data_IF_415523312400
#
_entry.id   IF_415523312400
#
_cell.length_a   1.000
_cell.length_b   1.000
_cell.length_c   1.000
_cell.angle_alpha   90.00
_cell.angle_beta   90.00
_cell.angle_gamma   90.00
#
_symmetry.space_group_name_H-M   'P 1'
#
loop_
_entity.id
_entity.type
_entity.pdbx_description
1 polymer ?
#
# COMPACT_ATOMS: atom_id res chain seq x y z
N UNK A 1 26.53 11.73 -12.81
CA UNK A 1 26.31 11.08 -11.49
C UNK A 1 25.97 9.70 -11.19
N UNK A 2 27.25 9.70 -10.12
CA UNK A 2 26.58 7.93 -9.60
C UNK A 2 26.45 8.01 -8.56
N UNK A 3 25.35 7.03 -8.23
CA UNK A 3 24.66 6.67 -6.95
C UNK A 3 24.72 4.86 -6.27
N UNK A 4 25.16 4.43 -5.09
CA UNK A 4 25.81 3.52 -5.11
C UNK A 4 25.15 3.05 -3.27
N UNK A 5 24.15 2.45 -3.46
CA UNK A 5 24.06 2.19 -1.64
C UNK A 5 23.10 0.44 -2.14
N UNK A 6 22.29 0.21 -1.34
CA UNK A 6 21.35 -0.94 -1.40
C UNK A 6 20.37 -0.56 -2.31
N UNK A 7 19.96 -1.95 -3.65
CA UNK A 7 18.65 -1.66 -4.27
C UNK A 7 17.67 -0.31 -3.98
N UNK A 8 17.14 -1.04 -3.09
CA UNK A 8 15.90 0.14 -2.77
C UNK A 8 16.31 1.52 -2.50
N UNK A 9 17.47 2.17 -1.62
CA UNK A 9 17.43 3.55 -1.23
C UNK A 9 17.99 3.98 -2.97
N UNK A 10 19.06 3.17 -3.57
CA UNK A 10 19.64 3.46 -4.85
C UNK A 10 17.89 3.84 -5.77
N UNK A 11 17.00 2.74 -5.75
CA UNK A 11 16.01 3.11 -6.51
C UNK A 11 15.65 4.40 -6.50
N UNK A 12 15.09 4.94 -5.13
CA UNK A 12 14.83 6.01 -4.67
C UNK A 12 15.11 7.35 -5.44
N UNK A 13 16.67 7.49 -5.55
CA UNK A 13 17.45 8.35 -5.54
C UNK A 13 17.28 8.07 -6.90
N UNK A 14 17.39 7.60 -8.01
CA UNK A 14 17.27 7.23 -9.79
C UNK A 14 15.92 7.57 -9.50
N UNK A 15 15.02 7.42 -9.33
CA UNK A 15 13.65 8.02 -9.49
C UNK A 15 13.32 9.80 -8.72
N UNK A 16 13.86 9.97 -8.09
CA UNK A 16 14.07 11.38 -7.45
C UNK A 16 14.82 12.19 -8.80
N UNK A 17 15.78 11.87 -9.15
CA UNK A 17 16.74 12.30 -10.41
C UNK A 17 16.42 12.39 -12.04
N UNK A 18 15.66 10.87 -11.52
CA UNK A 18 14.79 11.50 -13.34
C UNK A 18 13.76 12.13 -13.41
N UNK A 19 13.07 12.54 -12.20
CA UNK A 19 12.02 13.51 -12.35
C UNK A 19 12.48 15.22 -12.55
N UNK A 20 13.57 15.34 -11.77
CA UNK A 20 14.20 16.68 -11.91
C UNK A 20 15.03 16.72 -12.74
N UNK A 21 15.49 15.92 -13.52
CA UNK A 21 16.29 15.81 -14.79
C UNK A 21 15.14 16.05 -15.99
N UNK A 22 14.30 15.59 -15.59
CA UNK A 22 13.01 15.39 -16.53
C UNK A 22 11.89 17.30 -16.76
N UNK A 23 12.36 17.83 -15.12
CA UNK A 23 11.71 18.83 -15.38
C UNK A 23 12.69 20.08 -15.46
N UNK A 24 13.88 20.08 -15.69
CA UNK A 24 15.10 20.78 -16.09
C UNK A 24 15.09 21.08 -17.48
N UNK A 25 15.20 19.63 -17.81
CA UNK A 25 15.13 19.30 -19.51
C UNK A 25 14.09 19.63 -20.58
N UNK A 26 12.84 20.51 -19.89
CA UNK A 26 11.73 20.56 -20.27
C UNK A 26 11.06 19.29 -21.21
N UNK A 27 11.37 18.18 -20.24
CA UNK A 27 10.44 16.81 -21.24
C UNK A 27 9.58 16.46 -20.44
N UNK A 28 8.95 17.09 -19.97
CA UNK A 28 7.62 16.92 -18.77
C UNK A 28 6.52 18.07 -19.90
N UNK A 29 5.82 17.57 -20.17
CA UNK A 29 4.66 18.34 -21.09
C UNK A 29 3.16 17.71 -20.06
N UNK A 30 2.88 18.61 -18.99
CA UNK A 30 1.76 18.65 -18.61
C UNK A 30 0.11 18.75 -18.99
N UNK A 31 0.52 19.01 -20.58
CA UNK A 31 -0.84 18.89 -21.48
C UNK A 31 -0.78 17.33 -21.79
N UNK A 32 0.02 16.63 -22.05
CA UNK A 32 -0.04 15.25 -22.12
C UNK A 32 -0.17 14.00 -21.01
N UNK A 33 -1.32 12.98 -21.57
CA UNK A 33 -1.22 12.02 -20.28
C UNK A 33 -0.77 10.87 -21.33
N UNK A 34 0.37 10.70 -20.21
CA UNK A 34 1.28 9.42 -20.65
C UNK A 34 1.09 8.39 -19.72
N UNK A 35 0.55 7.30 -19.77
CA UNK A 35 0.01 5.95 -19.14
C UNK A 35 1.06 4.74 -19.24
N UNK A 36 0.91 4.13 -18.22
CA UNK A 36 1.89 2.69 -18.21
C UNK A 36 1.56 1.88 -16.86
N UNK A 37 1.58 0.97 -16.80
CA UNK A 37 1.08 -0.15 -16.04
C UNK A 37 2.48 -0.41 -15.00
N UNK A 38 2.82 -0.72 -14.15
CA UNK A 38 3.85 -1.51 -13.40
C UNK A 38 3.41 -2.35 -12.72
N UNK A 39 4.12 -3.68 -12.63
CA UNK A 39 3.90 -5.48 -12.63
C UNK A 39 5.25 -5.58 -11.68
N UNK A 40 4.57 -7.13 -11.54
CA UNK A 40 5.89 -7.94 -11.29
C UNK A 40 6.70 -7.11 -9.41
N UNK A 41 5.66 -6.71 -8.82
CA UNK A 41 6.33 -6.01 -7.47
C UNK A 41 6.63 -7.04 -6.79
N UNK A 42 7.59 -6.93 -5.70
CA UNK A 42 7.84 -7.75 -4.65
C UNK A 42 6.44 -8.28 -3.54
N UNK A 43 6.45 -9.62 -3.23
CA UNK A 43 5.16 -10.30 -2.91
C UNK A 43 5.60 -9.87 -1.56
N UNK A 44 6.61 -9.97 -1.03
CA UNK A 44 6.91 -9.56 0.45
C UNK A 44 8.29 -8.72 0.35
N UNK A 45 8.45 -7.95 1.92
CA UNK A 45 9.51 -7.29 2.18
C UNK A 45 10.14 -6.82 3.47
N UNK A 46 11.38 -6.93 3.39
CA UNK A 46 11.88 -7.11 4.94
C UNK A 46 11.36 -5.91 5.89
N UNK A 47 10.84 -5.71 7.29
CA UNK A 47 10.61 -5.00 8.24
C UNK A 47 11.98 -5.30 9.12
N UNK A 48 12.75 -3.65 8.66
CA UNK A 48 13.62 -3.82 10.15
C UNK A 48 13.00 -3.68 11.28
N UNK A 49 12.04 -2.97 11.28
CA UNK A 49 11.90 -2.47 12.65
C UNK A 49 10.94 -3.93 13.42
N UNK A 50 10.00 -4.71 12.87
CA UNK A 50 9.84 -6.07 12.84
C UNK A 50 10.61 -7.08 13.00
N UNK A 51 11.66 -7.25 12.56
CA UNK A 51 12.87 -8.13 12.02
C UNK A 51 11.73 -9.38 11.61
N UNK A 52 11.18 -8.84 10.63
CA UNK A 52 10.33 -10.38 10.12
C UNK A 52 9.66 -9.44 8.20
N UNK A 53 9.58 -10.74 7.56
CA UNK A 53 8.93 -10.50 6.28
C UNK A 53 7.17 -9.82 6.91
N UNK A 54 7.02 -9.14 5.86
CA UNK A 54 5.98 -8.52 5.55
C UNK A 54 5.37 -8.36 4.32
N UNK A 55 4.42 -8.46 4.08
CA UNK A 55 3.54 -8.24 2.98
C UNK A 55 3.42 -6.83 2.17
N UNK A 56 3.85 -6.35 0.69
CA UNK A 56 4.22 -5.53 0.59
C UNK A 56 2.59 -4.36 0.27
N UNK A 57 1.76 -5.50 -0.05
CA UNK A 57 0.73 -4.85 -0.30
C UNK A 57 -0.22 -5.33 0.82
N UNK A 58 -0.73 -6.64 -0.06
CA UNK A 58 -1.92 -7.34 1.28
C UNK A 58 -1.82 -8.90 1.46
N UNK A 59 -1.66 -9.20 2.85
CA UNK A 59 -1.46 -11.08 2.97
C UNK A 59 -2.33 -11.62 2.07
N UNK A 60 -3.92 -11.12 1.34
CA UNK A 60 -4.70 -11.90 0.31
C UNK A 60 -4.03 -11.27 -1.35
N UNK A 61 -2.77 -10.90 -1.40
CA UNK A 61 -2.21 -10.70 -2.79
C UNK A 61 -1.90 -12.57 -3.29
N UNK A 62 -1.89 -12.59 -4.31
CA UNK A 62 -1.95 -13.88 -5.09
C UNK A 62 -0.24 -14.02 -5.34
N UNK A 63 0.71 -14.76 -4.87
CA UNK A 63 1.61 -14.77 -5.55
C UNK A 63 2.06 -15.24 -7.40
N UNK A 64 2.77 -14.90 -7.89
CA UNK A 64 2.78 -15.11 -9.37
C UNK A 64 3.30 -16.84 -9.14
N UNK A 65 2.27 -17.86 -9.82
CA UNK A 65 2.19 -18.83 -10.10
C UNK A 65 3.67 -19.79 -10.06
N UNK A 66 4.65 -19.00 -11.02
CA UNK A 66 5.84 -19.15 -11.71
C UNK A 66 6.66 -19.30 -10.15
N UNK A 67 6.46 -18.40 -9.08
CA UNK A 67 7.39 -18.05 -8.02
C UNK A 67 6.42 -19.09 -7.03
N UNK A 68 5.43 -19.67 -6.91
CA UNK A 68 5.10 -20.74 -6.01
C UNK A 68 5.83 -21.36 -4.97
N UNK A 69 6.95 -22.34 -5.95
CA UNK A 69 7.65 -22.96 -5.18
C UNK A 69 8.38 -22.41 -4.34
N UNK A 70 8.80 -20.99 -4.60
CA UNK A 70 10.18 -20.18 -3.72
C UNK A 70 9.70 -20.39 -2.73
N UNK A 71 8.10 -20.34 -1.98
CA UNK A 71 7.48 -19.91 -1.30
C UNK A 71 8.04 -20.13 0.28
N UNK A 72 8.50 -21.52 0.31
CA UNK A 72 9.20 -21.87 1.23
C UNK A 72 10.92 -21.80 2.12
N UNK A 73 11.37 -21.86 0.78
CA UNK A 73 13.22 -21.21 0.53
C UNK A 73 13.57 -20.10 0.34
N UNK A 74 12.88 -19.36 -0.51
CA UNK A 74 13.38 -17.52 -0.89
C UNK A 74 11.77 -17.21 -1.15
N UNK A 75 11.10 -16.81 0.20
CA UNK A 75 9.91 -16.21 0.37
C UNK A 75 10.09 -14.85 -0.79
N UNK A 76 11.33 -14.37 -0.39
CA UNK A 76 12.00 -12.74 -0.36
C UNK A 76 12.24 -12.83 -2.28
N UNK A 77 12.40 -13.61 -2.34
CA UNK A 77 12.25 -13.47 -4.38
C UNK A 77 11.16 -13.71 -5.11
N UNK A 78 9.76 -13.85 -4.11
CA UNK A 78 8.34 -14.25 -4.54
C UNK A 78 7.74 -12.85 -5.22
N UNK A 79 7.38 -12.89 -6.75
CA UNK A 79 6.45 -11.83 -7.28
C UNK A 79 5.40 -11.96 -6.85
N UNK A 80 4.30 -10.63 -6.52
CA UNK A 80 3.08 -11.11 -6.40
C UNK A 80 2.54 -10.39 -7.76
N UNK A 81 0.96 -10.84 -8.08
CA UNK A 81 0.58 -10.64 -9.01
C UNK A 81 -0.24 -9.50 -8.75
N UNK A 82 0.06 -7.98 -8.63
CA UNK A 82 -0.42 -6.84 -7.99
C UNK A 82 0.05 -5.93 -9.51
N UNK A 83 -0.53 -5.01 -9.44
CA UNK A 83 -0.53 -4.00 -10.73
C UNK A 83 -0.90 -2.38 -9.98
N UNK A 84 -0.10 -1.49 -10.61
CA UNK A 84 -0.28 -0.07 -10.25
C UNK A 84 -0.96 0.66 -11.74
N UNK A 85 -1.76 1.19 -11.91
CA UNK A 85 -1.83 2.31 -13.14
C UNK A 85 -1.00 3.63 -12.82
N UNK A 86 -0.16 3.91 -13.80
CA UNK A 86 0.67 5.46 -13.23
C UNK A 86 0.12 6.21 -14.84
N UNK A 87 0.07 7.32 -14.53
CA UNK A 87 0.39 8.28 -15.08
C UNK A 87 0.46 9.70 -14.70
N UNK A 88 1.89 10.00 -16.02
CA UNK A 88 2.83 11.04 -15.88
C UNK A 88 3.61 10.89 -14.77
N UNK A 89 3.56 9.50 -14.15
CA UNK A 89 4.79 9.35 -13.18
C UNK A 89 3.73 8.82 -12.03
N UNK A 90 2.86 9.54 -11.40
CA UNK A 90 1.84 9.64 -10.35
C UNK A 90 0.98 8.12 -10.53
N UNK A 91 0.87 7.37 -9.77
CA UNK A 91 -0.07 6.44 -9.11
C UNK A 91 -1.39 6.82 -9.65
N UNK A 92 -2.38 6.22 -10.23
CA UNK A 92 -4.17 6.34 -9.99
C UNK A 92 -4.76 5.66 -9.62
N UNK A 93 -4.10 4.26 -9.41
CA UNK A 93 -4.96 3.20 -9.45
C UNK A 93 -3.99 1.86 -9.11
N UNK A 94 -4.20 1.26 -8.14
CA UNK A 94 -3.73 -0.19 -8.08
C UNK A 94 -4.72 -1.42 -7.52
N UNK A 95 -4.04 -2.35 -8.10
CA UNK A 95 -4.90 -3.85 -7.07
C UNK A 95 -3.70 -4.65 -7.65
N UNK A 96 -4.25 -6.14 -7.26
CA UNK A 96 -4.19 -7.22 -7.40
C UNK A 96 -5.18 -8.13 -7.74
N UNK A 97 -4.20 -9.69 -8.14
CA UNK A 97 -5.21 -10.88 -8.16
C UNK A 97 -5.35 -11.19 -6.43
N UNK A 98 -6.22 -11.97 -6.46
CA UNK A 98 -6.47 -12.26 -5.28
C UNK A 98 -6.38 -14.00 -4.93
N UNK A 99 -5.52 -14.46 -3.62
CA UNK A 99 -5.84 -15.81 -3.18
C UNK A 99 -7.33 -16.50 -3.08
N UNK A 100 -7.70 -17.15 -3.76
CA UNK A 100 -9.01 -17.68 -3.26
C UNK A 100 -8.47 -19.33 -3.27
N UNK A 101 -7.06 -19.77 -2.67
CA UNK A 101 -6.84 -21.51 -2.73
C UNK A 101 -6.54 -21.56 -0.92
N UNK A 102 -7.33 -21.64 -0.30
CA UNK A 102 -7.49 -22.06 1.45
C UNK A 102 -5.86 -22.39 1.62
N UNK A 103 -4.87 -23.85 0.90
CA UNK A 103 -4.05 -23.84 1.23
C UNK A 103 -3.09 -22.82 1.51
N UNK A 104 -3.08 -22.61 0.17
CA UNK A 104 -1.91 -21.16 -0.57
C UNK A 104 -1.70 -19.79 1.04
N UNK A 105 -3.51 -19.37 1.06
CA UNK A 105 -3.74 -19.02 2.01
C UNK A 105 -3.01 -19.19 3.25
N UNK A 106 -3.20 -20.19 3.23
CA UNK A 106 -2.25 -20.56 5.32
C UNK A 106 -0.73 -20.76 5.05
N UNK A 107 -0.06 -20.93 3.86
CA UNK A 107 1.24 -20.85 3.75
C UNK A 107 1.55 -19.50 3.56
N UNK A 108 0.63 -18.53 3.19
CA UNK A 108 0.83 -16.97 3.40
C UNK A 108 0.90 -16.48 4.65
N UNK A 109 0.19 -16.76 5.07
CA UNK A 109 0.16 -16.21 6.91
C UNK A 109 1.47 -16.98 7.85
N UNK A 110 1.61 -18.04 7.49
CA UNK A 110 2.70 -18.76 8.17
C UNK A 110 3.73 -18.18 8.07
N UNK A 111 4.16 -17.68 6.85
CA UNK A 111 5.61 -16.97 6.16
C UNK A 111 5.48 -15.45 7.00
N UNK A 112 4.29 -14.76 6.99
CA UNK A 112 3.83 -13.69 7.96
C UNK A 112 3.86 -13.80 9.24
N UNK A 113 4.47 -15.22 9.72
CA UNK A 113 4.24 -15.20 11.00
C UNK A 113 3.01 -14.85 12.35
N UNK A 114 1.65 -15.39 11.22
CA UNK A 114 0.72 -15.54 11.91
C UNK A 114 0.23 -16.89 12.78
N UNK A 115 0.16 -17.19 13.76
CA UNK A 115 -0.32 -18.53 14.09
C UNK A 115 -2.09 -18.63 13.51
N UNK A 116 -2.65 -20.26 13.54
CA UNK A 116 -3.71 -20.49 13.08
C UNK A 116 -4.62 -19.88 13.80
N UNK A 117 -4.28 -19.62 14.88
CA UNK A 117 -5.32 -18.68 16.00
C UNK A 117 -5.25 -17.53 15.91
N UNK A 118 -4.49 -16.90 15.45
CA UNK A 118 -4.53 -15.37 15.53
C UNK A 118 -5.20 -15.00 13.76
N UNK A 119 -4.64 -15.58 12.70
CA UNK A 119 -5.17 -15.62 11.46
C UNK A 119 -6.86 -15.27 11.89
N UNK A 120 -7.01 -16.92 12.65
CA UNK A 120 -8.60 -17.08 13.06
C UNK A 120 -9.17 -15.95 13.45
N UNK A 121 -8.78 -15.47 14.68
CA UNK A 121 -9.45 -14.06 15.16
C UNK A 121 -9.52 -13.05 13.92
N UNK A 122 -8.30 -12.42 13.13
CA UNK A 122 -8.19 -11.37 12.72
C UNK A 122 -9.24 -11.54 11.53
N UNK A 123 -9.35 -13.00 10.66
CA UNK A 123 -9.49 -13.07 9.01
C UNK A 123 -10.59 -14.33 9.00
N UNK A 124 -11.09 -14.96 10.37
CA UNK A 124 -11.71 -16.38 10.36
C UNK A 124 -13.44 -15.94 9.38
N UNK A 125 -13.97 -14.56 9.44
CA UNK A 125 -15.01 -14.81 8.79
C UNK A 125 -14.49 -15.09 7.42
N UNK A 126 -13.58 -14.49 6.49
CA UNK A 126 -13.22 -14.31 4.98
C UNK A 126 -12.51 -15.89 4.78
N UNK A 127 -11.46 -16.26 5.88
CA UNK A 127 -11.30 -17.35 5.84
C UNK A 127 -12.38 -18.67 5.78
N UNK A 128 -13.61 -18.85 6.62
CA UNK A 128 -14.74 -19.37 6.60
C UNK A 128 -15.73 -19.14 5.31
N UNK A 129 -15.69 -17.95 4.80
CA UNK A 129 -16.34 -17.89 3.44
C UNK A 129 -15.57 -18.67 2.30
N UNK A 130 -13.89 -18.98 2.35
CA UNK A 130 -13.80 -19.36 1.67
C UNK A 130 -14.08 -20.79 1.28
N UNK A 131 -14.30 -21.76 2.36
CA UNK A 131 -14.54 -22.74 2.67
C UNK A 131 -16.13 -23.33 1.64
N UNK A 132 -16.86 -22.36 1.29
CA UNK A 132 -18.02 -21.78 0.66
C UNK A 132 -17.47 -22.28 -0.93
N UNK A 133 -16.60 -22.05 -1.14
CA UNK A 133 -15.80 -22.08 -2.85
C UNK A 133 -15.91 -20.36 -3.09
N UNK A 134 -14.56 -19.67 -3.28
CA UNK A 134 -14.28 -18.33 -3.58
C UNK A 134 -13.71 -18.38 -5.19
N UNK A 135 -14.58 -17.87 -6.10
CA UNK A 135 -13.90 -17.84 -7.35
C UNK A 135 -12.35 -16.88 -7.63
N UNK A 136 -11.45 -17.32 -8.60
CA UNK A 136 -10.55 -16.33 -8.86
C UNK A 136 -11.53 -15.03 -9.54
N UNK A 137 -10.51 -13.77 -8.13
CA UNK A 137 -11.00 -12.77 -8.14
C UNK A 137 -9.92 -11.64 -8.28
N UNK A 138 -9.85 -10.23 -8.51
CA UNK A 138 -9.09 -9.41 -8.38
C UNK A 138 -10.61 -7.85 -7.96
N UNK A 139 -9.46 -6.75 -8.63
CA UNK A 139 -9.71 -6.11 -8.16
C UNK A 139 -8.95 -4.55 -8.68
N UNK A 140 -9.43 -3.11 -8.82
CA UNK A 140 -8.74 -2.14 -9.12
C UNK A 140 -9.34 -1.12 -8.37
N UNK A 141 -8.52 -0.60 -7.72
CA UNK A 141 -8.95 0.85 -6.99
C UNK A 141 -8.13 1.95 -7.61
N UNK A 142 -9.65 3.37 -7.74
CA UNK A 142 -8.46 4.53 -8.52
C UNK A 142 -8.32 5.66 -7.19
N UNK A 143 -7.43 5.93 -7.23
CA UNK A 143 -7.38 7.80 -6.55
C UNK A 143 -8.34 8.33 -7.13
N UNK A 144 -9.38 8.87 -6.88
CA UNK A 144 -10.29 10.12 -7.51
C UNK A 144 -9.90 11.29 -7.58
N UNK A 145 -9.00 11.95 -5.98
CA UNK A 145 -8.70 12.98 -5.85
C UNK A 145 -6.97 13.51 -6.87
N UNK A 146 -6.24 12.24 -6.97
CA UNK A 146 -5.31 12.19 -8.16
C UNK A 146 -5.93 12.13 -9.25
N UNK A 147 -6.35 11.51 -9.57
CA UNK A 147 -7.35 11.03 -11.00
C UNK A 147 -7.43 12.66 -11.43
N UNK A 148 -8.18 13.77 -10.64
CA UNK A 148 -8.86 15.15 -11.05
C UNK A 148 -7.99 16.03 -10.86
N UNK A 149 -6.74 16.00 -9.31
CA UNK A 149 -5.80 16.38 -9.93
C UNK A 149 -4.72 16.65 -11.20
N UNK A 150 -4.51 15.59 -11.50
CA UNK A 150 -3.78 15.38 -13.09
C UNK A 150 -4.93 16.12 -13.99
N UNK A 151 -6.03 15.73 -13.76
CA UNK A 151 -6.69 16.18 -15.28
C UNK A 151 -7.03 17.53 -15.34
N UNK A 152 -7.29 18.23 -14.21
CA UNK A 152 -7.20 19.93 -13.99
C UNK A 152 -6.10 20.15 -14.18
N UNK A 153 -4.60 19.99 -13.91
CA UNK A 153 -3.41 20.19 -14.29
C UNK A 153 -2.85 20.89 -12.87
N UNK A 154 -3.37 20.37 -11.68
CA UNK A 154 -2.92 20.99 -10.33
C UNK A 154 -1.99 20.29 -9.69
N UNK A 155 -1.19 21.01 -9.57
CA UNK A 155 -0.42 20.59 -8.78
C UNK A 155 -0.10 19.70 -7.05
N UNK A 156 -1.38 20.10 -6.81
CA UNK A 156 -1.88 19.13 -4.97
C UNK A 156 -2.82 18.24 -5.47
N UNK A 157 -3.62 17.16 -4.68
CA UNK A 157 -4.78 17.08 -4.37
C UNK A 157 -5.59 17.91 -2.92
N UNK A 158 -4.68 18.68 -2.21
CA UNK A 158 -5.37 19.66 -1.59
C UNK A 158 -6.45 20.27 -2.22
N UNK A 159 -5.96 20.70 -3.50
CA UNK A 159 -6.78 21.48 -4.38
C UNK A 159 -8.31 21.21 -4.62
N UNK A 160 -8.22 19.96 -4.66
CA UNK A 160 -9.66 18.96 -5.39
C UNK A 160 -10.54 18.53 -3.82
N UNK A 161 -9.76 18.91 -3.13
CA UNK A 161 -10.66 17.99 -1.67
C UNK A 161 -11.06 19.21 -0.96
N UNK A 162 -12.17 18.93 -0.67
CA UNK A 162 -13.33 19.88 0.09
C UNK A 162 -12.90 20.83 1.09
N UNK A 163 -12.18 19.67 2.46
CA UNK A 163 -11.76 19.90 3.53
C UNK A 163 -10.16 19.29 3.76
N UNK A 164 -9.31 19.82 2.86
CA UNK A 164 -7.85 19.40 3.07
C UNK A 164 -7.12 19.71 4.38
N UNK A 165 -6.66 18.20 4.97
CA UNK A 165 -5.74 18.57 6.30
C UNK A 165 -4.53 19.31 6.12
N UNK A 166 -3.71 20.38 7.27
CA UNK A 166 -2.73 20.94 7.25
C UNK A 166 -1.46 19.70 7.16
N UNK A 167 -0.56 19.99 7.13
CA UNK A 167 0.84 19.00 7.17
C UNK A 167 1.10 18.60 8.95
N UNK A 168 0.41 19.17 9.99
CA UNK A 168 0.20 18.46 11.41
C UNK A 168 -0.94 17.38 10.88
N UNK A 169 -1.84 17.27 10.25
CA UNK A 169 -2.80 16.49 10.18
C UNK A 169 -4.21 16.90 10.40
N UNK A 170 -4.17 18.32 10.64
CA UNK A 170 -5.25 18.64 11.44
C UNK A 170 -6.50 19.33 10.27
N UNK A 171 -7.33 19.37 10.51
CA UNK A 171 -8.91 19.88 9.73
C UNK A 171 -9.01 20.90 10.82
N UNK A 172 -8.72 21.99 9.51
CA UNK A 172 -8.78 23.62 10.13
C UNK A 172 -10.54 24.16 9.87
N UNK A 173 -10.99 23.83 8.99
CA UNK A 173 -12.10 24.29 9.40
C UNK A 173 -13.13 23.34 10.54
N UNK A 174 -12.35 21.96 10.99
CA UNK A 174 -13.57 21.73 12.03
C UNK A 174 -12.94 21.96 13.36
N UNK A 175 -11.50 22.34 13.27
CA UNK A 175 -10.54 22.07 14.32
C UNK A 175 -10.30 20.84 14.91
N UNK A 176 -10.22 19.77 13.93
CA UNK A 176 -10.35 18.31 14.56
C UNK A 176 -8.70 18.59 14.29
N UNK A 177 -7.95 17.38 14.95
CA UNK A 177 -8.68 16.65 15.95
C UNK A 177 -8.76 17.37 17.18
N UNK A 178 -9.87 17.85 18.60
CA UNK A 178 -10.43 17.85 19.73
C UNK A 178 -10.40 16.72 21.02
N UNK A 179 -10.34 17.31 22.05
CA UNK A 179 -9.97 16.75 22.88
C UNK A 179 -11.21 15.66 23.44
N UNK A 180 -11.45 15.15 23.41
CA UNK A 180 -12.89 13.79 24.04
C UNK A 180 -13.17 14.30 25.97
N UNK A 181 -14.83 14.62 25.70
CA UNK A 181 -14.69 14.59 26.95
C UNK A 181 -14.66 13.01 28.21
N UNK A 182 -14.04 12.98 29.12
CA UNK A 182 -13.63 11.99 30.23
C UNK A 182 -15.22 11.13 30.18
N UNK A 183 -16.39 11.58 30.13
CA UNK A 183 -17.56 10.76 30.40
C UNK A 183 -17.46 9.71 28.93
N UNK A 184 -17.17 10.17 28.21
CA UNK A 184 -16.87 9.12 26.88
C UNK A 184 -15.85 8.40 27.17
N UNK A 185 -14.66 8.78 27.43
CA UNK A 185 -13.48 7.75 27.94
C UNK A 185 -14.14 6.86 28.90
N UNK A 186 -15.03 7.04 29.76
CA UNK A 186 -15.45 6.38 31.19
C UNK A 186 -16.20 5.50 30.35
N UNK A 187 -16.97 5.91 29.60
CA UNK A 187 -18.22 4.82 29.17
C UNK A 187 -17.51 3.77 28.10
N UNK A 188 -16.43 4.06 27.51
CA UNK A 188 -15.44 3.11 26.33
C UNK A 188 -14.62 2.22 27.36
N UNK A 189 -14.48 2.33 28.44
CA UNK A 189 -13.09 1.76 29.34
C UNK A 189 -11.97 2.05 28.95
N UNK A 190 -11.82 3.49 28.55
CA UNK A 190 -10.67 3.94 27.47
C UNK A 190 -10.05 4.80 29.07
N UNK A 191 -8.57 5.30 28.94
CA UNK A 191 -7.81 5.97 29.63
C UNK A 191 -6.59 6.34 28.60
N UNK A 192 -6.78 7.68 28.43
CA UNK A 192 -5.40 8.44 27.94
C UNK A 192 -3.99 8.68 28.81
N UNK A 193 -3.21 7.71 28.23
CA UNK A 193 -1.77 7.58 28.74
C UNK A 193 -0.85 8.92 27.50
N UNK A 194 -0.51 9.75 28.85
CA UNK A 194 0.37 10.68 28.37
C UNK A 194 1.84 10.30 27.89
N UNK A 195 2.36 10.53 26.83
CA UNK A 195 3.33 9.60 26.51
C UNK A 195 4.53 10.27 27.89
N UNK A 196 5.30 9.16 28.03
CA UNK A 196 6.19 9.80 29.18
C UNK A 196 7.50 10.60 28.40
N UNK A 197 7.79 11.57 29.25
CA UNK A 197 8.72 12.95 29.02
C UNK A 197 10.22 12.12 28.61
#
# INVERSE_FOLDING_TARGET
IMSGDNANKTRVQLCTLRLESGERLGLRDKNKFECLWIVDFPLFEWSDEEQRLMATHHPFTMPNPEDIPLLDEHPEQVRAVAYDFVCNGIELGGGSIRIHDGKLQARMFDILGFTPERAMAQFGFLINAFKYGAPPHAGLAFGLDRFVSIMAGLDSIRDCIAFPKNNSGRDVMLDAPSEIDQAQLDELFLEVKAPKA
#
